data_IF_854856493372
#
_entry.id   IF_854856493372
#
_cell.length_a   1.000
_cell.length_b   1.000
_cell.length_c   1.000
_cell.angle_alpha   90.00
_cell.angle_beta   90.00
_cell.angle_gamma   90.00
#
_symmetry.space_group_name_H-M   'P 1'
#
loop_
_entity.id
_entity.type
_entity.pdbx_description
1 polymer ?
#
# COMPACT_ATOMS: atom_id res chain seq x y z
N UNK A 1 -22.25 -19.20 25.32
CA UNK A 1 -22.27 -18.34 24.27
C UNK A 1 -21.24 -16.71 25.25
N UNK A 2 -19.90 -16.66 25.07
CA UNK A 2 -19.35 -15.56 25.06
C UNK A 2 -19.71 -14.68 24.19
N UNK A 3 -19.23 -13.62 24.40
CA UNK A 3 -19.97 -12.24 23.96
C UNK A 3 -18.50 -12.37 22.62
N UNK A 4 -18.63 -11.59 21.72
CA UNK A 4 -16.86 -11.91 20.75
C UNK A 4 -17.07 -9.72 20.89
N UNK A 5 -16.27 -9.44 21.68
CA UNK A 5 -15.55 -8.75 22.30
C UNK A 5 -14.93 -8.05 20.55
N UNK A 6 -15.56 -7.46 19.90
CA UNK A 6 -14.55 -6.90 18.08
C UNK A 6 -14.41 -5.56 18.84
N UNK A 7 -13.15 -5.78 19.52
CA UNK A 7 -12.63 -4.35 19.67
C UNK A 7 -12.15 -3.74 18.55
N UNK A 8 -13.02 -3.06 17.98
CA UNK A 8 -12.20 -2.06 16.79
C UNK A 8 -11.11 -1.38 17.33
N UNK A 9 -9.73 -1.82 16.78
CA UNK A 9 -8.69 -0.94 17.57
C UNK A 9 -8.73 0.26 16.51
N UNK A 10 -9.04 1.16 16.92
CA UNK A 10 -9.42 2.75 16.36
C UNK A 10 -7.85 2.93 15.99
N UNK A 11 -7.35 2.61 14.88
CA UNK A 11 -6.25 3.12 14.54
C UNK A 11 -6.48 4.62 14.72
N UNK A 12 -5.21 5.54 15.29
CA UNK A 12 -4.92 6.32 15.35
C UNK A 12 -4.91 7.18 14.09
N UNK A 13 -5.96 7.80 13.34
CA UNK A 13 -5.80 8.64 12.28
C UNK A 13 -4.58 9.02 12.02
N UNK A 14 -3.63 8.49 10.80
CA UNK A 14 -2.25 8.64 10.65
C UNK A 14 -2.06 9.84 9.00
N UNK A 15 -1.76 10.84 9.75
CA UNK A 15 -1.92 11.81 8.48
C UNK A 15 -0.64 11.01 7.26
N UNK A 16 -0.54 11.42 5.77
CA UNK A 16 0.10 11.15 5.20
C UNK A 16 -0.01 11.69 3.61
N UNK A 17 0.77 11.70 2.86
CA UNK A 17 0.70 11.68 1.37
C UNK A 17 0.18 11.03 0.26
N UNK A 18 -0.54 10.58 -0.40
CA UNK A 18 -1.03 9.73 -1.65
C UNK A 18 0.08 9.96 -2.60
N UNK A 19 0.48 9.13 -3.34
CA UNK A 19 1.30 8.65 -3.97
C UNK A 19 0.42 7.75 -4.98
N UNK A 20 0.15 8.30 -6.31
CA UNK A 20 -0.81 7.73 -7.65
C UNK A 20 0.73 6.51 -8.58
N UNK A 21 0.41 5.83 -8.95
CA UNK A 21 1.01 4.55 -9.91
C UNK A 21 -0.18 4.15 -11.01
N UNK A 22 0.01 4.77 -12.14
CA UNK A 22 -1.11 4.15 -13.10
C UNK A 22 -0.10 3.02 -13.81
N UNK A 23 -1.40 2.05 -14.47
CA UNK A 23 -0.91 0.81 -14.44
C UNK A 23 -1.83 0.76 -16.08
N UNK A 24 -1.45 -0.73 -16.76
CA UNK A 24 -2.08 -1.18 -17.97
C UNK A 24 -3.67 -1.13 -17.51
N UNK A 25 -5.02 -1.04 -19.18
CA UNK A 25 -6.38 -1.12 -18.56
C UNK A 25 -6.73 0.43 -17.68
N UNK A 26 -6.46 0.98 -17.77
CA UNK A 26 -6.76 2.15 -16.79
C UNK A 26 -6.69 2.06 -15.36
N UNK A 27 -6.27 0.78 -14.89
CA UNK A 27 -5.57 0.21 -13.64
C UNK A 27 -4.70 1.06 -13.01
N UNK A 28 -5.02 1.44 -11.38
CA UNK A 28 -3.92 2.13 -10.88
C UNK A 28 -3.88 2.05 -9.63
N UNK A 29 -2.89 2.35 -8.59
CA UNK A 29 -2.85 2.04 -7.04
C UNK A 29 -2.76 3.59 -6.23
N UNK A 30 -2.84 3.72 -5.48
CA UNK A 30 -2.66 4.49 -4.27
C UNK A 30 -1.84 4.34 -3.07
N UNK A 31 -0.95 4.59 -3.27
CA UNK A 31 0.17 4.59 -1.72
C UNK A 31 0.04 5.83 -0.71
N UNK A 32 0.14 5.03 0.50
CA UNK A 32 0.14 6.21 1.64
C UNK A 32 1.18 6.31 2.40
N UNK A 33 2.09 7.05 2.45
CA UNK A 33 3.46 7.82 3.20
C UNK A 33 2.81 8.43 3.75
N UNK A 34 3.32 7.84 5.84
CA UNK A 34 3.33 8.95 6.40
C UNK A 34 4.28 10.03 6.85
N UNK A 35 4.52 10.69 7.16
CA UNK A 35 5.16 12.06 7.69
C UNK A 35 6.63 11.53 7.85
N UNK A 36 6.91 10.24 8.49
CA UNK A 36 8.18 9.49 8.78
C UNK A 36 8.73 8.52 7.43
N UNK A 37 7.85 8.79 6.37
CA UNK A 37 8.34 7.75 5.11
C UNK A 37 8.04 6.96 5.22
N UNK A 38 7.17 6.10 6.16
CA UNK A 38 6.56 4.87 6.11
C UNK A 38 5.36 4.84 5.23
N UNK A 39 5.17 3.50 4.59
CA UNK A 39 4.26 2.89 3.94
C UNK A 39 3.05 2.78 4.73
N UNK A 40 2.03 3.15 4.84
CA UNK A 40 0.69 2.93 6.08
C UNK A 40 -0.38 2.28 5.51
N UNK A 41 0.09 2.40 3.78
CA UNK A 41 -1.40 1.58 3.05
C UNK A 41 -1.35 1.48 1.69
N UNK A 42 -1.71 0.72 1.08
CA UNK A 42 -2.05 0.52 -0.25
C UNK A 42 -3.16 0.49 -0.79
N UNK A 43 -3.62 0.85 -1.68
CA UNK A 43 -5.01 0.47 -2.42
C UNK A 43 -5.36 0.86 -3.94
N UNK A 44 -6.25 -0.07 -4.57
CA UNK A 44 -6.40 0.19 -6.16
C UNK A 44 -7.56 -0.40 -6.42
N UNK A 45 -7.50 0.35 -7.67
CA UNK A 45 -8.48 0.57 -9.14
C UNK A 45 -8.17 -0.50 -10.07
N UNK A 46 -8.77 -1.29 -10.84
CA UNK A 46 -8.35 -2.25 -11.82
C UNK A 46 -9.15 -3.06 -12.39
N UNK A 47 -9.57 -3.79 -13.37
CA UNK A 47 -10.14 -4.84 -13.76
C UNK A 47 -9.68 -6.18 -12.84
N UNK A 48 -10.92 -6.83 -12.41
CA UNK A 48 -10.77 -7.94 -11.69
C UNK A 48 -9.87 -8.53 -10.85
N UNK A 49 -9.04 -9.61 -11.00
CA UNK A 49 -7.74 -9.49 -10.17
C UNK A 49 -6.46 -9.01 -10.36
N UNK A 50 -6.35 -8.51 -11.27
CA UNK A 50 -5.34 -7.20 -11.93
C UNK A 50 -4.06 -6.93 -10.90
N UNK A 51 -4.60 -6.54 -10.10
CA UNK A 51 -4.00 -6.15 -9.29
C UNK A 51 -3.51 -7.00 -7.56
N UNK A 52 -4.17 -8.06 -7.52
CA UNK A 52 -3.72 -8.83 -6.58
C UNK A 52 -2.18 -8.94 -6.29
N UNK A 53 -1.78 -8.82 -7.04
CA UNK A 53 -0.06 -9.47 -6.57
C UNK A 53 0.70 -8.06 -6.13
N UNK A 54 0.25 -7.08 -6.63
CA UNK A 54 0.55 -5.45 -6.52
C UNK A 54 -0.02 -5.01 -5.30
N UNK A 55 -1.38 -4.97 -4.68
CA UNK A 55 -1.80 -5.37 -3.53
C UNK A 55 -1.19 -6.29 -2.28
N UNK A 56 -0.63 -7.50 -2.58
CA UNK A 56 -0.13 -8.26 -1.89
C UNK A 56 0.99 -7.84 -1.83
N UNK A 57 2.19 -7.45 -2.51
CA UNK A 57 3.51 -6.73 -2.42
C UNK A 57 3.33 -5.67 -1.49
N UNK A 58 2.28 -4.54 -2.00
CA UNK A 58 2.17 -3.43 -1.29
C UNK A 58 2.12 -3.83 0.37
N UNK A 59 1.08 -4.49 0.82
CA UNK A 59 0.77 -5.27 2.46
C UNK A 59 1.80 -6.16 3.08
N UNK A 60 2.79 -6.39 2.35
CA UNK A 60 3.99 -6.96 2.45
C UNK A 60 4.92 -5.92 2.95
N UNK A 61 4.87 -4.86 2.06
CA UNK A 61 5.72 -3.28 2.08
C UNK A 61 5.01 -2.63 3.69
N UNK A 62 3.73 -2.72 4.10
CA UNK A 62 3.55 -1.97 4.83
C UNK A 62 3.83 -2.68 6.36
N UNK A 63 4.12 -4.12 6.27
CA UNK A 63 4.34 -5.02 7.39
C UNK A 63 5.30 -4.94 7.83
N UNK A 64 6.13 -4.51 6.58
CA UNK A 64 8.03 -4.59 7.09
C UNK A 64 8.26 -2.87 7.32
N UNK A 65 7.18 -2.02 7.42
CA UNK A 65 7.38 -0.76 7.92
C UNK A 65 8.19 -0.27 6.99
N UNK A 66 8.60 -0.60 5.94
CA UNK A 66 8.95 0.02 4.72
C UNK A 66 9.17 1.43 4.16
N UNK A 67 10.19 2.19 4.22
CA UNK A 67 10.37 3.75 3.85
C UNK A 67 10.38 4.04 2.24
N UNK A 68 9.79 3.55 1.39
CA UNK A 68 10.44 3.46 -0.19
C UNK A 68 10.33 5.11 -0.72
N UNK A 69 11.21 5.42 -1.28
CA UNK A 69 11.02 6.73 -1.64
C UNK A 69 10.11 7.13 -2.70
N UNK A 70 8.92 8.03 -2.74
CA UNK A 70 8.12 8.64 -3.39
C UNK A 70 7.84 8.10 -4.93
N UNK A 71 9.12 8.61 -5.50
CA UNK A 71 9.28 7.55 -7.17
C UNK A 71 9.37 6.31 -7.54
N UNK A 72 9.93 5.51 -6.56
CA UNK A 72 10.02 4.36 -6.63
C UNK A 72 8.40 3.82 -6.44
N UNK A 73 7.25 5.18 -5.78
CA UNK A 73 6.13 4.21 -5.73
C UNK A 73 5.25 4.87 -6.84
N UNK A 74 5.64 5.54 -7.27
CA UNK A 74 4.80 6.23 -8.65
C UNK A 74 5.10 5.85 -9.65
N UNK A 75 6.23 4.98 -9.77
CA UNK A 75 7.23 4.72 -11.36
C UNK A 75 6.80 3.28 -11.52
N UNK A 76 5.72 3.21 -13.02
CA UNK A 76 5.14 1.91 -12.88
C UNK A 76 6.42 0.69 -13.00
N UNK A 77 6.82 1.12 -14.34
CA UNK A 77 8.41 0.39 -14.15
C UNK A 77 9.25 -0.65 -13.31
N UNK A 78 9.09 0.33 -12.14
CA UNK A 78 9.80 -0.13 -10.41
C UNK A 78 9.15 -1.51 -9.82
N UNK A 79 9.77 -2.35 -10.25
CA UNK A 79 8.72 -3.70 -9.15
C UNK A 79 8.83 -3.59 -8.12
N UNK A 80 7.46 -3.57 -7.50
CA UNK A 80 7.55 -3.20 -5.73
C UNK A 80 8.17 -4.51 -5.21
N UNK A 81 8.24 -5.90 -5.70
CA UNK A 81 8.97 -6.83 -5.03
C UNK A 81 10.69 -6.34 -4.26
N UNK A 82 11.04 -5.82 -5.70
CA UNK A 82 12.79 -5.44 -5.25
C UNK A 82 12.55 -4.24 -3.76
N UNK A 83 11.55 -3.84 -4.01
CA UNK A 83 11.34 -2.76 -2.57
C UNK A 83 11.32 -3.43 -1.31
N UNK A 84 10.92 -4.49 -1.70
CA UNK A 84 11.16 -5.71 -0.05
C UNK A 84 12.50 -6.39 0.24
N UNK A 85 13.64 -5.74 -0.17
CA UNK A 85 15.05 -6.37 -0.34
C UNK A 85 15.79 -5.16 0.04
N UNK A 86 14.84 -4.14 0.27
CA UNK A 86 15.85 -2.78 0.74
C UNK A 86 15.57 -2.27 2.06
#
# INVERSE_FOLDING_TARGET
MAPIQSESRATKPVRSVAFRRDLDDGAFLLFHLAENGGLVAVSGIGPENSLAREIRLGEMLISRQAKPLPDQLATAHIELKTLLAA
#
